data_IF_414287002178
#
_entry.id   IF_414287002178
#
_cell.length_a   1.000
_cell.length_b   1.000
_cell.length_c   1.000
_cell.angle_alpha   90.00
_cell.angle_beta   90.00
_cell.angle_gamma   90.00
#
_symmetry.space_group_name_H-M   'P 1'
#
loop_
_entity.id
_entity.type
_entity.pdbx_description
1 polymer ?
#
# COMPACT_ATOMS: atom_id res chain seq x y z
N UNK A 1 7.30 -22.42 17.00
CA UNK A 1 6.92 -21.13 18.46
C UNK A 1 7.70 -20.14 18.45
N UNK A 2 8.94 -19.53 18.17
CA UNK A 2 9.96 -18.32 17.83
C UNK A 2 9.64 -17.29 16.57
N UNK A 3 9.06 -18.16 15.40
CA UNK A 3 9.11 -17.92 14.04
C UNK A 3 7.79 -16.81 14.26
N UNK A 4 6.45 -17.73 14.87
CA UNK A 4 5.26 -17.25 14.92
C UNK A 4 5.41 -15.69 15.79
N UNK A 5 6.26 -15.59 16.79
CA UNK A 5 6.43 -14.49 17.20
C UNK A 5 6.94 -13.50 16.30
N UNK A 6 8.45 -13.65 16.05
CA UNK A 6 9.02 -12.52 15.28
C UNK A 6 7.99 -12.38 13.87
N UNK A 7 7.48 -13.45 13.28
CA UNK A 7 5.98 -12.81 12.21
C UNK A 7 5.11 -11.98 12.61
N UNK A 8 4.40 -12.49 14.06
CA UNK A 8 3.52 -11.59 14.67
C UNK A 8 3.93 -9.99 14.81
N UNK A 9 5.23 -9.96 15.30
CA UNK A 9 6.13 -8.32 15.71
C UNK A 9 6.22 -7.76 14.45
N UNK A 10 6.53 -8.22 13.26
CA UNK A 10 6.55 -7.29 11.97
C UNK A 10 5.67 -6.84 12.00
N UNK A 11 4.03 -7.95 11.87
CA UNK A 11 2.88 -7.28 11.48
C UNK A 11 2.86 -6.08 12.15
N UNK A 12 2.60 -6.13 13.35
CA UNK A 12 2.50 -4.93 14.42
C UNK A 12 3.09 -3.98 14.17
N UNK A 13 4.96 -3.97 14.04
CA UNK A 13 5.51 -3.03 13.07
C UNK A 13 5.24 -2.55 12.18
N UNK A 14 4.93 -3.37 10.68
CA UNK A 14 4.10 -2.64 9.47
C UNK A 14 3.24 -2.05 9.67
N UNK A 15 1.94 -2.40 10.61
CA UNK A 15 0.88 -1.92 10.63
C UNK A 15 0.88 -0.23 11.31
N UNK A 16 1.69 -0.48 12.17
CA UNK A 16 2.42 1.01 12.74
C UNK A 16 3.07 1.68 12.12
N UNK A 17 4.15 1.64 11.67
CA UNK A 17 4.87 1.82 10.37
C UNK A 17 3.61 2.44 8.95
N UNK A 18 2.70 1.64 8.77
CA UNK A 18 1.61 2.38 7.93
C UNK A 18 0.80 3.38 8.46
N UNK A 19 0.36 3.43 9.68
CA UNK A 19 -0.09 4.31 10.52
C UNK A 19 0.76 5.43 10.67
N UNK A 20 1.92 5.25 10.74
CA UNK A 20 2.85 6.61 10.76
C UNK A 20 2.88 7.12 9.24
N UNK A 21 2.85 6.78 8.34
CA UNK A 21 2.93 7.10 6.95
C UNK A 21 2.04 7.48 6.61
N UNK A 22 0.73 7.10 7.32
CA UNK A 22 -0.40 7.91 6.67
C UNK A 22 -0.72 9.23 7.36
N UNK A 23 0.07 9.43 8.77
CA UNK A 23 0.67 10.95 9.26
C UNK A 23 1.75 11.74 8.27
N UNK A 24 2.16 11.16 7.23
CA UNK A 24 3.61 11.81 6.82
C UNK A 24 2.61 12.45 5.37
N UNK A 25 2.24 13.47 5.79
CA UNK A 25 1.49 14.00 4.80
C UNK A 25 2.76 15.02 3.94
N UNK A 26 3.02 14.75 2.93
CA UNK A 26 3.89 15.14 1.63
C UNK A 26 3.03 16.07 0.83
N UNK A 27 3.34 17.25 0.88
CA UNK A 27 2.29 18.63 0.02
C UNK A 27 1.93 18.44 -1.43
N UNK A 28 0.77 18.44 -1.80
CA UNK A 28 0.75 18.50 -3.29
C UNK A 28 -0.22 19.55 -3.72
N UNK A 29 -0.34 19.96 -5.01
CA UNK A 29 -0.87 20.51 -5.33
C UNK A 29 -2.98 20.96 -5.51
N UNK A 30 -3.15 19.50 -5.12
CA UNK A 30 -4.63 19.09 -4.57
C UNK A 30 -4.90 19.09 -3.06
N UNK A 31 -3.63 19.19 -2.44
CA UNK A 31 -3.85 18.58 -0.88
C UNK A 31 -2.32 17.79 -0.59
N UNK A 32 -2.53 16.78 0.25
CA UNK A 32 -1.69 16.03 0.46
C UNK A 32 -1.50 14.30 0.26
N UNK A 33 -0.07 14.29 0.08
CA UNK A 33 -0.03 12.16 -0.01
C UNK A 33 -0.03 11.65 1.20
N UNK A 34 0.08 10.51 1.24
CA UNK A 34 0.43 9.65 2.72
C UNK A 34 1.14 8.91 2.30
N UNK A 35 1.71 7.89 3.14
CA UNK A 35 3.31 6.81 2.96
C UNK A 35 2.89 5.53 3.56
N UNK A 36 1.20 5.70 3.65
CA UNK A 36 0.64 4.06 4.29
C UNK A 36 0.51 2.97 3.68
N UNK A 37 1.24 3.44 2.55
CA UNK A 37 0.91 2.27 1.23
C UNK A 37 2.34 1.43 0.99
N UNK A 38 3.41 2.29 1.60
CA UNK A 38 4.71 1.54 1.46
C UNK A 38 4.73 0.05 2.23
N UNK A 39 4.73 0.42 3.66
CA UNK A 39 4.40 -0.37 4.76
C UNK A 39 3.69 -1.77 3.86
N UNK A 40 2.52 -1.35 3.50
CA UNK A 40 1.64 -2.51 3.08
C UNK A 40 2.35 -3.19 1.98
N UNK A 41 2.79 -2.79 1.16
CA UNK A 41 3.95 -3.21 0.01
C UNK A 41 4.60 -4.32 0.72
N UNK A 42 5.43 -3.72 1.66
CA UNK A 42 6.39 -4.22 2.56
C UNK A 42 5.83 -5.51 2.88
N UNK A 43 4.68 -5.36 3.92
CA UNK A 43 4.15 -5.99 4.42
C UNK A 43 3.64 -7.60 3.25
N UNK A 44 3.13 -7.36 2.26
CA UNK A 44 2.79 -8.09 1.31
C UNK A 44 4.04 -8.83 0.44
N UNK A 45 5.36 -8.11 0.36
CA UNK A 45 6.16 -8.79 -0.19
C UNK A 45 6.57 -9.96 0.39
N UNK A 46 6.60 -9.42 2.09
CA UNK A 46 7.39 -10.17 3.15
C UNK A 46 6.72 -11.18 4.19
N UNK A 47 5.26 -10.71 4.01
CA UNK A 47 4.50 -11.52 5.00
C UNK A 47 3.31 -12.11 4.44
N UNK A 48 3.16 -11.89 3.17
CA UNK A 48 1.92 -12.06 2.08
C UNK A 48 1.16 -11.53 1.75
N UNK A 49 0.01 -11.96 0.78
CA UNK A 49 -0.80 -11.48 0.51
C UNK A 49 -2.09 -10.58 1.83
N UNK A 50 -2.31 -11.58 2.48
CA UNK A 50 -3.55 -11.18 2.82
C UNK A 50 -3.36 -10.13 4.05
N UNK A 51 -1.85 -10.35 4.42
CA UNK A 51 -1.46 -9.23 5.41
C UNK A 51 -0.71 -7.96 4.55
N UNK A 52 -0.62 -8.18 3.66
CA UNK A 52 -0.12 -7.03 2.66
C UNK A 52 -1.74 -6.19 2.70
N UNK A 53 -2.66 -6.74 2.25
CA UNK A 53 -4.30 -6.66 2.12
C UNK A 53 -4.34 -5.70 2.87
N UNK A 54 -4.34 -6.14 4.62
CA UNK A 54 -4.90 -6.17 5.73
C UNK A 54 -3.75 -4.51 5.96
N UNK A 55 -2.82 -4.47 5.94
CA UNK A 55 -1.92 -3.00 6.39
C UNK A 55 -2.30 -2.05 5.28
N UNK A 56 -2.89 -2.34 3.89
CA UNK A 56 -3.09 -1.52 3.31
C UNK A 56 -4.44 -0.32 3.41
N UNK A 57 -5.41 -1.65 3.54
CA UNK A 57 -6.83 -1.22 4.08
C UNK A 57 -6.65 -0.49 5.20
N UNK A 58 -6.44 -0.84 6.15
CA UNK A 58 -6.21 -0.06 7.57
C UNK A 58 -5.13 1.26 7.82
N UNK A 59 -4.48 1.14 6.65
CA UNK A 59 -3.19 2.23 6.55
C UNK A 59 -4.00 3.29 5.97
N UNK A 60 -5.20 3.12 5.07
CA UNK A 60 -5.66 4.18 4.64
C UNK A 60 -7.15 4.60 5.10
N UNK A 61 -7.53 3.68 5.86
CA UNK A 61 -8.33 4.76 7.28
C UNK A 61 -8.24 5.29 7.93
N UNK A 62 -6.39 4.82 8.44
CA UNK A 62 -6.02 5.56 9.38
C UNK A 62 -5.66 7.02 8.31
N UNK A 63 -5.37 7.44 7.35
CA UNK A 63 -5.04 8.41 6.50
C UNK A 63 -5.81 8.96 6.39
N UNK A 64 -7.28 8.51 6.11
CA UNK A 64 -8.58 9.46 6.06
C UNK A 64 -9.12 9.88 7.15
N UNK A 65 -8.73 9.28 8.16
CA UNK A 65 -9.14 9.67 9.76
C UNK A 65 -8.43 10.95 10.18
N UNK A 66 -7.00 10.69 9.88
CA UNK A 66 -5.77 11.71 10.19
C UNK A 66 -6.36 12.98 9.51
N UNK A 67 -6.55 12.78 8.12
CA UNK A 67 -7.10 13.79 7.28
C UNK A 67 -8.13 14.98 7.86
N UNK A 68 -8.88 14.46 8.87
CA UNK A 68 -9.88 15.07 9.28
C UNK A 68 -11.64 14.82 8.19
N UNK A 69 -11.22 13.39 7.15
CA UNK A 69 -12.11 13.66 6.37
C UNK A 69 -12.98 12.48 7.06
N UNK A 70 -14.35 12.81 7.14
CA UNK A 70 -15.21 11.41 7.33
C UNK A 70 -15.18 10.31 6.79
N UNK A 71 -14.71 9.14 7.70
CA UNK A 71 -14.64 7.98 7.59
C UNK A 71 -16.43 7.45 7.15
N UNK A 72 -16.35 6.79 6.22
CA UNK A 72 -17.66 6.44 5.34
C UNK A 72 -17.52 5.71 3.83
N UNK A 73 -18.63 5.79 3.28
CA UNK A 73 -18.87 4.60 1.71
C UNK A 73 -17.54 4.68 1.07
N UNK A 74 -17.13 5.93 0.80
CA UNK A 74 -16.13 6.29 -0.18
C UNK A 74 -14.67 5.49 0.51
N UNK A 75 -14.16 6.02 1.59
CA UNK A 75 -13.28 5.66 2.15
C UNK A 75 -13.04 4.07 3.05
N UNK A 76 -14.29 3.24 2.62
CA UNK A 76 -14.36 2.51 2.89
C UNK A 76 -14.27 1.19 1.52
N UNK A 77 -14.79 1.84 0.61
CA UNK A 77 -14.77 1.32 -0.75
C UNK A 77 -13.08 1.33 -1.45
N UNK A 78 -12.28 2.53 -1.40
CA UNK A 78 -10.81 2.85 -1.29
C UNK A 78 -10.00 2.12 -0.16
N UNK A 79 -10.33 1.71 0.80
CA UNK A 79 -9.99 0.74 1.96
C UNK A 79 -9.71 -0.45 0.90
N UNK A 80 -10.98 -1.04 0.47
CA UNK A 80 -11.12 -2.54 -0.19
C UNK A 80 -10.53 -2.32 -1.53
N UNK A 81 -10.60 -1.61 -2.05
CA UNK A 81 -9.49 -1.35 -3.46
C UNK A 81 -8.53 -1.44 -3.11
N UNK A 82 -7.34 -0.46 -2.36
CA UNK A 82 -6.24 -0.68 -1.75
C UNK A 82 -5.56 -2.05 -1.40
N UNK A 83 -6.93 -3.13 -0.72
CA UNK A 83 -6.31 -4.17 -0.01
C UNK A 83 -6.49 -5.01 -1.69
N UNK A 84 -7.15 -4.54 -2.08
CA UNK A 84 -7.60 -5.77 -3.84
C UNK A 84 -5.92 -5.26 -4.12
N UNK A 85 -5.69 -4.19 -4.45
CA UNK A 85 -4.48 -3.68 -5.22
C UNK A 85 -2.84 -4.63 -4.67
N UNK A 86 -2.69 -4.40 -3.36
CA UNK A 86 -1.72 -4.71 -2.43
C UNK A 86 -2.18 -6.40 -2.47
N UNK A 87 -2.81 -7.07 -2.71
CA UNK A 87 -3.24 -8.55 -2.56
C UNK A 87 -2.73 -8.90 -4.13
N UNK A 88 -2.85 -8.43 -5.07
CA UNK A 88 -2.50 -8.41 -6.22
C UNK A 88 -1.01 -7.94 -6.65
N UNK A 89 -0.48 -7.23 -6.34
CA UNK A 89 0.84 -6.60 -5.97
C UNK A 89 1.77 -8.03 -5.33
N UNK A 90 1.07 -8.43 -4.50
CA UNK A 90 1.63 -9.58 -3.23
C UNK A 90 1.76 -10.82 -4.18
N UNK A 91 0.96 -11.05 -4.96
CA UNK A 91 0.55 -12.46 -5.50
C UNK A 91 1.08 -12.43 -6.59
N UNK A 92 1.45 -11.39 -7.78
CA UNK A 92 2.39 -11.00 -8.85
C UNK A 92 4.19 -11.20 -7.97
N UNK A 93 4.03 -10.30 -7.20
CA UNK A 93 5.77 -10.48 -6.78
C UNK A 93 6.24 -11.68 -6.16
N UNK A 94 4.92 -12.99 -6.07
CA UNK A 94 5.37 -14.51 -5.45
C UNK A 94 5.37 -14.90 -6.38
N UNK A 95 5.00 -14.53 -7.59
CA UNK A 95 5.73 -15.66 -8.97
C UNK A 95 6.53 -14.74 -9.70
N UNK A 96 7.46 -13.91 -8.66
CA UNK A 96 8.85 -13.37 -9.14
C UNK A 96 8.80 -12.28 -10.40
N UNK A 97 7.60 -11.89 -10.62
CA UNK A 97 6.80 -10.67 -12.04
C UNK A 97 7.16 -9.58 -11.01
N UNK A 98 8.46 -9.11 -10.31
CA UNK A 98 8.13 -8.29 -9.77
C UNK A 98 7.62 -6.67 -10.67
N UNK A 99 8.39 -6.69 -11.51
CA UNK A 99 7.90 -5.65 -13.13
C UNK A 99 6.89 -5.40 -13.22
N UNK A 100 5.96 -6.71 -13.60
CA UNK A 100 4.72 -6.60 -13.50
C UNK A 100 3.74 -6.05 -12.17
N UNK A 101 4.24 -7.04 -11.30
CA UNK A 101 3.50 -6.20 -9.70
C UNK A 101 3.58 -4.90 -9.21
N UNK A 102 4.95 -3.95 -9.46
CA UNK A 102 4.70 -2.84 -9.59
C UNK A 102 4.03 -1.76 -10.85
N UNK A 103 4.41 -2.47 -11.83
CA UNK A 103 3.54 -1.88 -12.80
C UNK A 103 1.95 -2.40 -12.73
N UNK A 104 1.35 -3.13 -12.48
CA UNK A 104 0.20 -3.73 -11.99
C UNK A 104 -0.23 -2.83 -10.43
N UNK A 105 0.22 -2.74 -9.35
CA UNK A 105 0.13 -1.66 -8.52
C UNK A 105 0.10 -0.10 -8.99
N UNK A 106 1.02 0.34 -10.06
CA UNK A 106 1.12 1.75 -10.17
C UNK A 106 0.25 1.62 -10.85
N UNK A 107 -0.24 0.91 -11.90
CA UNK A 107 -1.70 1.16 -12.67
C UNK A 107 -3.02 1.23 -12.54
N UNK A 108 -2.95 0.47 -11.02
CA UNK A 108 -3.88 0.01 -10.53
C UNK A 108 -4.57 1.33 -9.58
N UNK A 109 -3.50 1.63 -8.79
CA UNK A 109 -3.19 2.78 -8.05
C UNK A 109 -3.65 4.36 -8.56
N UNK A 110 -2.95 4.25 -9.72
CA UNK A 110 -2.85 5.91 -9.89
C UNK A 110 -3.79 6.14 -10.84
N UNK A 111 -4.56 5.08 -12.08
CA UNK A 111 -5.33 4.97 -12.68
C UNK A 111 -6.60 4.61 -12.76
N UNK A 112 -6.84 3.44 -11.82
CA UNK A 112 -8.19 2.32 -12.03
C UNK A 112 -8.61 2.93 -10.78
N UNK A 113 -8.07 2.68 -9.39
CA UNK A 113 -8.90 3.09 -8.36
C UNK A 113 -9.34 4.48 -7.96
N UNK A 114 -9.67 5.56 -8.63
CA UNK A 114 -10.35 6.66 -8.60
C UNK A 114 -11.52 6.30 -10.07
N UNK A 115 -11.67 5.36 -10.59
CA UNK A 115 -13.08 5.27 -12.16
C UNK A 115 -14.57 4.86 -11.38
N UNK A 116 -14.39 4.08 -10.25
CA UNK A 116 -15.61 3.83 -9.49
C UNK A 116 -16.08 5.27 -9.43
N UNK A 117 -15.10 6.49 -9.23
CA UNK A 117 -15.76 7.59 -8.23
C UNK A 117 -16.22 8.28 -9.34
N UNK A 118 -16.09 8.10 -10.61
CA UNK A 118 -16.61 8.85 -11.89
C UNK A 118 -18.10 8.95 -11.97
N UNK A 119 -18.57 7.50 -10.89
CA UNK A 119 -20.35 7.78 -11.07
C UNK A 119 -20.57 8.73 -9.96
N UNK A 120 -20.24 9.26 -8.99
CA UNK A 120 -20.60 9.81 -7.89
C UNK A 120 -19.81 11.51 -8.05
N UNK A 121 -18.47 11.61 -8.28
CA UNK A 121 -18.14 12.82 -8.69
C UNK A 121 -17.92 13.20 -9.81
N UNK A 122 -18.52 12.45 -10.77
CA UNK A 122 -18.31 12.57 -12.43
C UNK A 122 -16.68 12.94 -12.65
N UNK A 123 -16.73 13.22 -14.15
CA UNK A 123 -14.89 12.52 -14.80
C UNK A 123 -13.92 13.61 -14.78
N UNK A 124 -14.85 14.69 -14.79
CA UNK A 124 -13.51 15.69 -13.95
C UNK A 124 -12.38 15.81 -12.45
N UNK A 125 -13.44 15.12 -11.56
CA UNK A 125 -13.05 14.75 -10.11
C UNK A 125 -11.89 13.61 -10.93
N UNK A 126 -12.28 12.44 -11.25
CA UNK A 126 -11.71 10.94 -11.90
C UNK A 126 -10.26 12.09 -12.56
N UNK A 127 -10.26 12.87 -13.24
CA UNK A 127 -9.18 13.14 -14.14
C UNK A 127 -8.29 14.14 -13.35
N UNK A 128 -9.23 14.95 -12.08
CA UNK A 128 -8.70 15.78 -11.22
C UNK A 128 -7.44 15.06 -9.98
N UNK A 129 -8.04 14.05 -9.75
CA UNK A 129 -7.22 13.25 -8.62
C UNK A 129 -5.65 12.52 -9.33
N UNK A 130 -5.97 12.14 -10.51
CA UNK A 130 -5.11 10.76 -10.77
C UNK A 130 -3.36 11.68 -10.74
N UNK A 131 -2.89 13.06 -11.02
CA UNK A 131 -1.65 13.44 -10.76
C UNK A 131 -1.59 13.33 -9.28
N UNK A 132 -2.40 13.29 -8.14
CA UNK A 132 -2.34 13.28 -6.70
C UNK A 132 -1.73 11.90 -6.32
N UNK A 133 -2.73 11.01 -7.19
CA UNK A 133 -2.71 9.41 -7.17
C UNK A 133 -1.39 8.97 -7.72
N UNK A 134 -0.69 9.66 -8.79
CA UNK A 134 0.35 9.11 -9.47
C UNK A 134 1.76 9.04 -8.32
N UNK A 135 1.69 10.40 -8.16
CA UNK A 135 2.57 10.79 -6.99
C UNK A 135 2.89 9.91 -5.27
N UNK A 136 2.02 9.94 -5.00
CA UNK A 136 1.55 9.16 -4.19
C UNK A 136 1.90 7.89 -4.65
N UNK A 137 1.64 7.05 -5.04
CA UNK A 137 2.09 5.53 -5.70
C UNK A 137 3.30 5.46 -5.88
N UNK A 138 4.19 6.61 -6.77
CA UNK A 138 5.79 6.64 -6.99
C UNK A 138 6.44 6.64 -5.67
N UNK A 139 5.91 7.75 -5.01
CA UNK A 139 6.44 7.53 -3.41
C UNK A 139 6.71 6.43 -2.70
N UNK A 140 5.38 5.74 -2.50
CA UNK A 140 5.18 4.42 -1.97
C UNK A 140 6.08 3.59 -2.75
N UNK A 141 5.96 3.32 -3.55
CA UNK A 141 6.95 1.99 -4.27
C UNK A 141 8.40 2.43 -4.27
N UNK A 142 9.03 4.02 -4.16
CA UNK A 142 10.20 4.28 -4.05
C UNK A 142 10.64 3.41 -2.54
N UNK A 143 10.11 3.82 -1.59
CA UNK A 143 10.11 3.29 -0.21
C UNK A 143 10.08 2.21 0.16
N UNK A 144 9.09 1.25 -0.78
CA UNK A 144 8.91 0.02 -0.34
C UNK A 144 10.59 -0.73 -1.10
N UNK A 145 10.77 -0.08 -2.15
CA UNK A 145 12.10 -1.05 -2.84
C UNK A 145 13.33 -0.75 -2.07
N UNK A 146 13.21 0.98 -1.36
CA UNK A 146 14.31 0.38 -0.52
C UNK A 146 14.48 -0.12 0.68
N UNK A 147 12.94 -0.46 0.83
CA UNK A 147 13.01 -1.15 2.38
C UNK A 147 13.30 -2.56 2.04
N UNK A 148 12.45 -2.92 1.02
CA UNK A 148 11.68 -4.74 1.04
C UNK A 148 13.85 -5.62 1.06
N UNK A 149 14.93 -5.08 0.16
CA UNK A 149 16.12 -5.44 0.10
C UNK A 149 16.85 -5.62 1.37
N UNK A 150 16.62 -4.86 2.07
CA UNK A 150 17.10 -4.69 3.23
C UNK A 150 16.91 -5.49 4.89
N UNK A 151 15.57 -5.80 4.61
CA UNK A 151 14.34 -6.63 5.51
C UNK A 151 14.77 -8.15 5.42
N UNK A 152 15.31 -7.99 3.29
CA UNK A 152 15.53 -9.61 3.00
C UNK A 152 16.71 -10.02 3.33
N UNK A 153 18.09 -9.36 3.22
CA UNK A 153 19.23 -9.41 3.60
C UNK A 153 19.66 -9.84 5.20
N UNK A 154 18.69 -9.52 5.90
CA UNK A 154 18.69 -9.54 7.65
C UNK A 154 17.95 -11.00 8.10
N UNK A 155 17.12 -11.26 7.22
CA UNK A 155 16.62 -12.85 6.83
C UNK A 155 15.68 -12.70 8.60
N UNK A 156 15.36 -11.53 8.35
CA UNK A 156 14.44 -11.23 9.78
C UNK A 156 13.43 -12.13 9.96
N UNK A 157 12.54 -12.84 8.78
CA UNK A 157 11.76 -14.11 8.63
C UNK A 157 12.17 -14.87 7.84
N UNK A 158 12.44 -16.18 7.90
CA UNK A 158 12.72 -17.16 7.16
C UNK A 158 11.14 -17.17 5.88
N UNK A 159 11.28 -16.32 5.28
CA UNK A 159 10.53 -16.40 4.50
C UNK A 159 10.57 -17.81 3.61
N UNK A 160 9.47 -18.51 3.74
CA UNK A 160 8.74 -20.01 2.85
C UNK A 160 9.11 -19.42 1.68
N UNK A 161 10.50 -20.26 1.10
CA UNK A 161 10.85 -20.28 -0.64
C UNK A 161 10.49 -18.56 -0.98
N UNK A 162 11.25 -17.75 -1.50
CA UNK A 162 11.25 -17.01 -2.05
C UNK A 162 12.39 -16.13 -2.07
N UNK A 163 13.33 -16.65 -4.12
CA UNK A 163 14.90 -15.99 -3.84
C UNK A 163 15.26 -14.29 -4.32
N UNK A 164 16.53 -14.28 -3.90
CA UNK A 164 16.74 -12.95 -3.35
C UNK A 164 16.90 -12.49 -5.02
N UNK A 165 16.48 -10.97 -5.14
CA UNK A 165 16.79 -9.99 -6.22
C UNK A 165 17.91 -10.29 -6.64
#
# INVERSE_FOLDING_TARGET
MIENRKRFAMIIVLISLSVIGSLLKLPTSLGSIALDSAPALVAAAILGPSIGAFVAAFGHLASAFFAGVPLGAFHMLVAVEMAVLVYGFAWLYRQKWTKAALFFFFVGNSFLAPLPFALWMGKAFVLAVIPSLTIATVANIIVSLLVIPVLWKWNIIESEKMPRA
#
